data_IF_770127952727
#
_entry.id   IF_770127952727
#
_cell.length_a   1.000
_cell.length_b   1.000
_cell.length_c   1.000
_cell.angle_alpha   90.00
_cell.angle_beta   90.00
_cell.angle_gamma   90.00
#
_symmetry.space_group_name_H-M   'P 1'
#
loop_
_entity.id
_entity.type
_entity.pdbx_description
1 polymer ?
#
# COMPACT_ATOMS: atom_id res chain seq x y z
N UNK A 1 -30.98 28.77 33.39
CA UNK A 1 -30.65 27.15 33.51
C UNK A 1 -31.41 25.90 32.26
N UNK A 2 -32.25 26.89 32.05
CA UNK A 2 -33.37 25.97 30.70
C UNK A 2 -32.73 25.91 29.54
N UNK A 3 -32.21 27.75 29.26
CA UNK A 3 -31.53 27.30 27.79
C UNK A 3 -30.14 26.67 27.71
N UNK A 4 -29.30 26.31 28.78
CA UNK A 4 -28.21 26.09 29.02
C UNK A 4 -28.25 24.55 28.68
N UNK A 5 -29.36 23.72 29.16
CA UNK A 5 -29.72 22.23 29.12
C UNK A 5 -30.04 22.14 27.40
N UNK A 6 -30.79 22.95 26.84
CA UNK A 6 -31.07 22.88 25.37
C UNK A 6 -29.63 23.00 24.33
N UNK A 7 -28.93 23.77 24.82
CA UNK A 7 -27.68 23.66 24.20
C UNK A 7 -26.66 22.24 24.10
N UNK A 8 -26.87 22.19 25.36
CA UNK A 8 -26.14 21.00 25.88
C UNK A 8 -26.74 19.54 24.81
N UNK A 9 -27.93 19.66 24.94
CA UNK A 9 -28.84 18.30 24.29
C UNK A 9 -28.41 18.60 23.22
N UNK A 10 -28.51 19.60 22.51
CA UNK A 10 -28.15 20.01 21.35
C UNK A 10 -27.18 20.12 20.53
N UNK A 11 -25.58 20.19 21.37
CA UNK A 11 -24.40 19.74 21.21
C UNK A 11 -24.13 18.06 21.62
N UNK A 12 -25.07 17.35 22.59
CA UNK A 12 -24.62 15.90 22.46
C UNK A 12 -26.07 15.49 20.81
N UNK A 13 -26.97 15.59 21.21
CA UNK A 13 -27.03 15.53 19.58
C UNK A 13 -26.39 15.71 18.56
N UNK A 14 -26.11 17.02 18.75
CA UNK A 14 -24.42 16.77 17.12
C UNK A 14 -23.76 15.75 17.63
N UNK A 15 -23.33 15.17 18.18
CA UNK A 15 -22.22 14.48 18.98
C UNK A 15 -22.53 12.93 18.59
N UNK A 16 -23.81 12.73 18.81
CA UNK A 16 -24.42 11.14 18.82
C UNK A 16 -25.14 10.94 17.59
N UNK A 17 -25.23 12.08 16.61
CA UNK A 17 -25.91 12.30 15.47
C UNK A 17 -24.93 11.94 14.26
N UNK A 18 -23.05 11.60 15.26
CA UNK A 18 -21.86 11.19 13.61
C UNK A 18 -21.53 9.81 14.25
N UNK A 19 -22.61 9.33 15.24
CA UNK A 19 -22.03 7.45 16.10
C UNK A 19 -23.39 6.97 15.19
N UNK A 20 -24.03 7.07 14.49
CA UNK A 20 -25.27 6.25 13.83
C UNK A 20 -25.46 6.75 12.46
N UNK A 21 -24.47 7.03 11.86
CA UNK A 21 -24.12 7.82 10.66
C UNK A 21 -24.30 5.50 10.68
N UNK A 22 -25.50 4.76 9.70
CA UNK A 22 -25.45 3.60 8.87
C UNK A 22 -24.30 3.44 7.98
N UNK A 23 -23.56 2.10 8.09
CA UNK A 23 -22.71 1.69 7.24
C UNK A 23 -22.90 1.90 5.63
N UNK A 24 -23.70 2.98 4.53
CA UNK A 24 -23.45 3.27 4.02
C UNK A 24 -22.86 4.54 3.48
N UNK A 25 -22.33 4.94 4.64
CA UNK A 25 -21.32 6.28 4.61
C UNK A 25 -19.81 5.88 3.97
N UNK A 26 -19.26 5.09 3.41
CA UNK A 26 -18.41 4.97 2.12
C UNK A 26 -19.35 5.68 1.44
N UNK A 27 -19.53 6.70 1.67
CA UNK A 27 -19.90 7.93 0.02
C UNK A 27 -19.19 7.20 -1.02
N UNK A 28 -19.39 6.82 -2.06
CA UNK A 28 -18.56 6.28 -3.63
C UNK A 28 -17.84 7.31 -2.96
N UNK A 29 -16.33 7.17 -3.18
CA UNK A 29 -15.49 8.62 -2.84
C UNK A 29 -15.61 9.21 -4.31
N UNK A 30 -15.83 10.53 -4.25
CA UNK A 30 -15.63 10.81 -5.81
C UNK A 30 -14.58 11.47 -6.74
N UNK A 31 -14.17 10.37 -7.30
CA UNK A 31 -13.22 10.18 -8.39
C UNK A 31 -13.41 11.36 -9.59
N UNK A 32 -12.43 12.20 -10.06
CA UNK A 32 -12.81 12.73 -11.02
C UNK A 32 -12.95 11.42 -12.31
N UNK A 33 -13.66 11.74 -12.98
CA UNK A 33 -13.51 10.85 -14.43
C UNK A 33 -12.81 11.19 -15.18
N UNK A 34 -12.62 10.74 -16.40
CA UNK A 34 -11.05 11.43 -17.41
C UNK A 34 -11.13 12.26 -18.07
N UNK A 35 -12.70 12.85 -18.12
CA UNK A 35 -12.41 14.23 -19.27
C UNK A 35 -13.15 15.38 -18.14
N UNK A 36 -13.15 15.19 -16.76
CA UNK A 36 -13.13 16.15 -15.91
C UNK A 36 -11.95 17.05 -15.63
N UNK A 37 -12.04 18.35 -16.15
CA UNK A 37 -10.80 19.53 -15.54
C UNK A 37 -10.41 19.05 -14.14
N UNK A 38 -9.24 19.34 -13.96
CA UNK A 38 -8.40 19.19 -12.58
C UNK A 38 -8.34 20.69 -12.25
N UNK A 39 -8.51 21.23 -12.91
CA UNK A 39 -8.07 23.02 -12.96
C UNK A 39 -9.12 23.49 -11.51
N UNK A 40 -8.64 23.60 -10.21
CA UNK A 40 -9.29 24.58 -9.03
C UNK A 40 -8.23 24.40 -8.22
N UNK A 41 -7.18 23.33 -7.87
CA UNK A 41 -6.15 22.54 -6.72
C UNK A 41 -4.56 23.77 -6.58
N UNK A 42 -4.41 24.45 -7.20
CA UNK A 42 -3.01 25.33 -6.70
C UNK A 42 -3.34 26.66 -6.22
N UNK A 43 -3.69 26.34 -4.11
CA UNK A 43 -3.88 27.62 -3.64
C UNK A 43 -2.13 28.23 -3.64
N UNK A 44 -1.09 27.31 -3.42
CA UNK A 44 0.17 27.46 -3.66
C UNK A 44 0.81 26.23 -3.52
N UNK A 45 1.92 26.48 -3.93
CA UNK A 45 3.18 25.00 -4.43
C UNK A 45 4.86 25.48 -3.92
N UNK A 46 5.19 27.11 -3.86
CA UNK A 46 6.08 27.63 -3.35
C UNK A 46 6.54 26.75 -1.75
N UNK A 47 7.96 27.06 -1.85
CA UNK A 47 8.26 26.59 -0.54
C UNK A 47 7.79 27.56 0.28
N UNK A 48 7.65 26.98 1.69
CA UNK A 48 6.96 27.08 3.00
C UNK A 48 5.41 27.62 2.54
N UNK A 49 4.83 27.00 1.46
CA UNK A 49 3.39 27.78 1.43
C UNK A 49 2.58 26.26 2.13
N UNK A 50 1.23 26.19 2.22
CA UNK A 50 0.46 25.28 2.95
C UNK A 50 0.31 24.24 0.86
N UNK A 51 0.11 22.98 1.69
CA UNK A 51 0.14 21.61 0.60
C UNK A 51 -0.77 21.88 0.33
N UNK A 52 -0.35 21.40 -1.22
CA UNK A 52 -1.19 21.17 -2.10
C UNK A 52 -1.34 19.77 -2.10
N UNK A 53 -2.95 19.37 -2.72
CA UNK A 53 -3.09 18.11 -2.68
C UNK A 53 -4.57 17.85 -3.83
N UNK A 54 -4.57 16.61 -4.26
CA UNK A 54 -5.37 16.71 -5.49
C UNK A 54 -5.50 14.67 -5.37
N UNK A 55 -6.17 14.82 -6.99
CA UNK A 55 -7.03 13.07 -7.50
C UNK A 55 -6.61 13.70 -8.81
N UNK A 56 -5.54 12.55 -9.11
CA UNK A 56 -6.08 12.41 -10.77
C UNK A 56 -7.32 11.22 -11.07
N UNK A 57 -7.75 11.60 -12.19
CA UNK A 57 -8.72 10.88 -13.20
C UNK A 57 -8.63 9.07 -12.69
N UNK A 58 -9.90 8.46 -12.57
CA UNK A 58 -9.96 7.20 -12.64
C UNK A 58 -9.73 7.09 -14.38
N UNK A 59 -8.38 6.20 -14.65
CA UNK A 59 -8.21 5.95 -15.95
C UNK A 59 -7.14 4.51 -15.84
N UNK A 60 -7.56 3.73 -16.51
CA UNK A 60 -6.99 2.02 -16.15
C UNK A 60 -7.04 1.45 -15.14
N UNK A 61 -8.24 2.26 -14.26
CA UNK A 61 -8.45 1.51 -12.84
C UNK A 61 -7.48 2.09 -11.52
N UNK A 62 -6.81 3.29 -12.04
CA UNK A 62 -5.96 4.17 -11.47
C UNK A 62 -6.92 4.75 -10.50
N UNK A 63 -6.27 4.91 -9.40
CA UNK A 63 -6.55 5.61 -8.07
C UNK A 63 -5.50 6.10 -7.69
N UNK A 64 -5.47 7.43 -8.40
CA UNK A 64 -4.31 7.80 -7.85
C UNK A 64 -4.09 9.35 -7.44
N UNK A 65 -3.80 9.93 -5.93
CA UNK A 65 -3.51 10.75 -5.59
C UNK A 65 -2.01 11.58 -6.04
N UNK A 66 -1.91 13.18 -6.17
CA UNK A 66 -1.17 13.82 -5.36
C UNK A 66 -0.89 14.99 -4.53
N UNK A 67 0.10 14.98 -3.74
CA UNK A 67 0.55 16.51 -2.79
C UNK A 67 1.73 16.84 -3.12
N UNK A 68 1.98 18.36 -3.29
CA UNK A 68 2.88 19.29 -2.94
C UNK A 68 3.00 19.84 -2.75
N UNK A 69 4.49 20.19 -1.93
CA UNK A 69 4.99 20.40 -0.47
C UNK A 69 6.09 21.05 -0.38
N UNK A 70 6.90 21.60 -0.11
CA UNK A 70 8.15 22.02 -0.55
C UNK A 70 8.92 21.82 -1.45
N UNK A 71 8.19 22.23 -2.54
CA UNK A 71 8.47 21.67 -3.99
C UNK A 71 8.89 20.23 -4.32
N UNK A 72 8.16 19.61 -3.11
CA UNK A 72 8.39 17.83 -3.64
C UNK A 72 6.71 17.88 -3.87
N UNK A 73 6.86 17.31 -5.40
CA UNK A 73 5.35 16.40 -6.20
C UNK A 73 5.75 14.98 -5.52
N UNK A 74 4.34 14.67 -4.90
CA UNK A 74 4.69 12.81 -4.51
C UNK A 74 3.10 12.17 -5.61
N UNK A 75 3.35 11.78 -5.88
CA UNK A 75 2.23 10.48 -6.89
C UNK A 75 2.30 9.68 -6.01
N UNK A 76 1.15 9.25 -5.60
CA UNK A 76 0.79 8.31 -4.65
C UNK A 76 -0.26 7.33 -5.50
N UNK A 77 -1.13 6.33 -4.58
CA UNK A 77 -2.36 4.95 -4.72
C UNK A 77 -1.50 4.02 -5.85
N UNK A 78 -2.42 3.88 -6.42
CA UNK A 78 -2.73 2.11 -7.30
C UNK A 78 -3.03 3.02 -8.94
N UNK A 79 -2.06 2.01 -9.53
CA UNK A 79 -2.69 2.38 -10.91
C UNK A 79 -2.00 3.47 -11.99
N UNK A 80 -2.80 3.25 -12.69
CA UNK A 80 -2.34 5.03 -13.62
C UNK A 80 -2.19 6.50 -13.03
N UNK A 81 -1.35 7.36 -13.22
CA UNK A 81 -1.33 8.59 -13.33
C UNK A 81 -1.81 9.53 -14.40
N UNK A 82 -3.12 9.81 -14.63
CA UNK A 82 -3.65 10.52 -15.95
C UNK A 82 -4.42 11.93 -15.29
N UNK A 83 -3.97 12.18 -16.39
CA UNK A 83 -4.78 13.78 -16.46
C UNK A 83 -5.23 14.19 -17.97
N UNK A 84 -6.59 14.62 -17.78
CA UNK A 84 -7.27 14.43 -18.97
C UNK A 84 -7.02 14.95 -19.75
N UNK A 85 -6.22 16.21 -19.97
CA UNK A 85 -5.50 16.91 -20.83
C UNK A 85 -3.80 17.37 -21.15
N UNK A 86 -2.87 17.06 -19.87
CA UNK A 86 -2.09 17.03 -20.10
C UNK A 86 -1.31 18.09 -19.75
N UNK A 87 -1.58 18.87 -18.59
CA UNK A 87 -2.01 20.04 -18.66
C UNK A 87 -2.02 20.27 -16.82
N UNK A 88 -2.28 19.44 -16.26
CA UNK A 88 -2.70 19.94 -14.56
C UNK A 88 -0.95 20.04 -13.99
N UNK A 89 0.19 20.02 -14.37
CA UNK A 89 1.40 20.35 -13.57
C UNK A 89 2.03 21.38 -14.81
N UNK A 90 1.51 21.46 -16.15
CA UNK A 90 1.95 22.53 -16.81
C UNK A 90 2.73 23.77 -16.79
N UNK A 91 3.77 24.10 -16.80
CA UNK A 91 4.37 25.34 -16.49
C UNK A 91 4.77 26.03 -14.79
N UNK A 92 4.47 24.67 -13.99
CA UNK A 92 4.45 24.61 -12.98
C UNK A 92 6.01 25.20 -11.71
N UNK A 93 6.02 26.35 -11.78
CA UNK A 93 7.25 26.85 -11.03
C UNK A 93 8.12 26.37 -9.78
N UNK A 94 6.83 25.76 -9.06
CA UNK A 94 7.42 25.08 -8.09
C UNK A 94 7.45 23.52 -7.87
N UNK A 95 7.62 22.86 -8.72
CA UNK A 95 8.06 21.62 -8.57
C UNK A 95 9.49 21.33 -9.09
N UNK A 96 10.52 21.46 -7.80
CA UNK A 96 11.55 20.88 -8.14
C UNK A 96 12.27 19.09 -8.13
N UNK A 97 11.25 18.54 -7.14
CA UNK A 97 11.23 16.93 -7.07
C UNK A 97 10.03 16.38 -7.63
N UNK A 98 10.42 15.34 -8.39
CA UNK A 98 9.02 14.00 -8.30
C UNK A 98 9.04 13.13 -7.78
N UNK A 99 8.40 13.05 -6.49
CA UNK A 99 8.57 11.08 -6.44
C UNK A 99 7.31 10.40 -6.76
N UNK A 100 7.16 9.06 -7.88
CA UNK A 100 6.37 8.33 -7.67
C UNK A 100 6.54 7.45 -6.65
N UNK A 101 5.43 6.74 -5.73
CA UNK A 101 5.41 6.09 -5.24
C UNK A 101 5.11 4.28 -5.87
N UNK A 102 5.56 3.34 -5.25
CA UNK A 102 5.27 2.14 -5.71
C UNK A 102 4.13 1.44 -6.45
N UNK A 103 2.87 1.99 -5.94
CA UNK A 103 1.79 1.30 -6.58
C UNK A 103 1.53 1.89 -7.63
N UNK A 104 2.45 3.20 -7.87
CA UNK A 104 1.61 3.46 -9.17
C UNK A 104 2.66 3.14 -10.57
N UNK A 105 1.64 2.50 -11.18
CA UNK A 105 2.02 1.64 -12.85
C UNK A 105 2.20 2.31 -13.56
N UNK A 106 1.85 3.28 -13.82
CA UNK A 106 2.02 4.45 -14.74
C UNK A 106 1.72 5.89 -14.68
N UNK A 107 2.49 6.76 -15.84
CA UNK A 107 2.37 8.59 -15.92
C UNK A 107 2.13 8.54 -16.92
N UNK A 108 1.45 9.30 -17.25
CA UNK A 108 0.92 9.97 -18.85
C UNK A 108 2.01 10.38 -19.06
N UNK A 109 2.03 10.88 -20.62
CA UNK A 109 2.72 11.63 -21.58
C UNK A 109 2.61 13.07 -21.21
N UNK A 110 3.61 14.02 -20.73
CA UNK A 110 3.42 15.34 -20.83
C UNK A 110 2.90 15.74 -19.36
N UNK A 111 2.84 14.64 -18.43
CA UNK A 111 2.26 14.86 -17.10
C UNK A 111 2.99 16.36 -16.41
N UNK A 112 4.47 16.10 -16.88
CA UNK A 112 5.23 16.84 -16.40
C UNK A 112 5.93 17.95 -17.39
N UNK A 113 5.50 18.83 -18.01
CA UNK A 113 5.63 19.77 -19.43
C UNK A 113 5.77 21.01 -18.63
N UNK A 114 6.69 22.01 -19.48
CA UNK A 114 7.47 23.08 -19.42
C UNK A 114 7.65 23.91 -18.23
N UNK A 115 8.28 22.63 -16.96
CA UNK A 115 8.48 23.04 -15.61
C UNK A 115 9.87 23.41 -15.31
N UNK A 116 10.11 24.87 -15.52
CA UNK A 116 11.41 25.21 -15.11
C UNK A 116 12.37 24.93 -14.39
N UNK A 117 11.90 24.62 -12.73
CA UNK A 117 12.64 24.24 -11.99
C UNK A 117 12.57 22.79 -11.15
N UNK A 118 12.04 22.20 -12.10
CA UNK A 118 12.03 20.49 -12.20
C UNK A 118 13.60 20.04 -12.54
N UNK A 119 14.09 19.49 -11.17
CA UNK A 119 15.61 18.61 -11.27
C UNK A 119 15.59 17.04 -10.91
N UNK A 120 14.73 16.56 -9.85
CA UNK A 120 14.88 15.17 -10.04
C UNK A 120 13.44 14.40 -9.69
N UNK A 121 13.99 13.40 -10.36
CA UNK A 121 12.50 12.52 -10.53
C UNK A 121 12.85 10.93 -10.30
N UNK A 122 12.20 10.78 -9.00
CA UNK A 122 12.66 9.35 -8.31
C UNK A 122 11.65 8.76 -8.65
N UNK A 123 11.27 7.25 -9.16
CA UNK A 123 10.43 6.17 -8.88
C UNK A 123 10.60 5.21 -8.44
N UNK A 124 9.20 4.83 -6.95
CA UNK A 124 9.72 3.49 -6.53
C UNK A 124 9.68 2.79 -7.16
N UNK A 125 8.72 2.24 -7.77
CA UNK A 125 8.67 0.55 -8.51
C UNK A 125 9.58 0.69 -9.96
N UNK A 126 10.20 -0.03 -10.36
CA UNK A 126 11.45 -0.29 -11.28
C UNK A 126 10.29 -0.76 -12.67
N UNK A 127 8.56 -0.85 -12.88
CA UNK A 127 8.26 -1.44 -13.68
C UNK A 127 7.03 -0.31 -14.22
N UNK A 128 7.42 0.92 -13.50
CA UNK A 128 6.33 1.84 -13.68
C UNK A 128 6.47 2.11 -14.84
N UNK A 129 5.50 2.75 -16.21
CA UNK A 129 5.50 2.89 -17.24
C UNK A 129 5.06 4.24 -17.37
N UNK A 130 6.48 5.00 -17.52
CA UNK A 130 6.78 6.50 -17.18
C UNK A 130 7.12 7.45 -18.85
N UNK A 131 6.77 6.92 -20.03
CA UNK A 131 7.31 6.85 -21.06
C UNK A 131 6.61 8.65 -21.67
N UNK A 132 7.55 9.34 -22.01
CA UNK A 132 7.24 10.69 -22.13
C UNK A 132 6.58 11.41 -21.60
N UNK A 133 6.42 10.95 -20.38
CA UNK A 133 5.87 11.35 -19.13
C UNK A 133 6.88 13.28 -18.20
N UNK A 134 7.68 13.30 -19.21
CA UNK A 134 8.36 14.55 -18.77
C UNK A 134 8.77 15.15 -20.22
N UNK A 135 8.59 16.59 -20.67
CA UNK A 135 8.76 17.91 -21.87
C UNK A 135 9.23 19.00 -21.58
N UNK A 136 10.03 19.71 -22.16
CA UNK A 136 10.37 20.61 -22.31
C UNK A 136 11.00 21.42 -20.20
N UNK A 137 11.89 20.53 -20.07
CA UNK A 137 11.59 20.62 -18.56
C UNK A 137 13.77 20.92 -18.21
N UNK A 138 14.10 22.51 -18.62
CA UNK A 138 15.45 22.77 -19.10
C UNK A 138 16.67 22.59 -17.61
N UNK A 139 15.98 22.35 -16.09
CA UNK A 139 16.91 21.89 -15.57
C UNK A 139 16.80 20.30 -14.72
N UNK A 140 16.09 19.71 -15.93
CA UNK A 140 15.76 17.89 -14.84
C UNK A 140 17.54 17.61 -15.35
N UNK A 141 17.69 17.05 -14.01
CA UNK A 141 19.24 16.84 -13.87
C UNK A 141 19.38 15.26 -13.44
N UNK A 142 18.59 14.69 -12.56
CA UNK A 142 18.52 13.55 -11.99
C UNK A 142 17.02 12.59 -12.11
N UNK A 143 17.67 11.34 -12.28
CA UNK A 143 16.71 10.35 -12.64
C UNK A 143 16.96 9.11 -12.18
N UNK A 144 15.74 8.88 -11.35
CA UNK A 144 15.98 7.16 -10.33
C UNK A 144 14.94 6.21 -10.76
N UNK A 145 14.81 5.02 -11.36
CA UNK A 145 13.82 4.36 -10.77
C UNK A 145 14.21 2.69 -10.53
N UNK A 146 13.50 2.33 -9.28
CA UNK A 146 13.68 1.44 -9.06
C UNK A 146 14.07 1.64 -7.47
N UNK A 147 13.38 2.57 -6.99
CA UNK A 147 14.05 3.39 -5.96
C UNK A 147 13.34 2.84 -4.44
N UNK A 148 12.41 1.33 -4.75
CA UNK A 148 11.89 0.38 -3.52
C UNK A 148 13.13 -0.49 -3.14
N UNK A 149 14.22 -0.85 -3.83
CA UNK A 149 14.81 -1.69 -4.07
C UNK A 149 14.63 -3.44 -4.26
N UNK A 150 13.17 -3.36 -4.53
CA UNK A 150 12.96 -4.52 -5.23
C UNK A 150 13.78 -4.99 -6.57
N UNK A 151 14.50 -5.88 -6.12
CA UNK A 151 15.08 -6.24 -7.55
C UNK A 151 14.11 -7.61 -8.58
N UNK A 152 13.50 -7.00 -9.09
CA UNK A 152 12.67 -7.38 -10.18
C UNK A 152 12.85 -7.43 -11.74
N UNK A 153 13.13 -8.27 -12.79
CA UNK A 153 13.28 -7.77 -14.31
C UNK A 153 12.45 -6.63 -14.41
N UNK A 154 12.48 -5.26 -15.45
CA UNK A 154 11.08 -4.30 -15.56
C UNK A 154 10.42 -5.18 -16.55
N UNK A 155 9.28 -5.28 -16.21
CA UNK A 155 8.50 -5.86 -16.79
C UNK A 155 7.67 -4.55 -18.14
N UNK A 156 8.00 -5.75 -19.16
CA UNK A 156 6.97 -5.14 -20.80
C UNK A 156 7.80 -4.26 -21.27
N UNK A 157 9.34 -3.61 -21.24
CA UNK A 157 10.44 -3.33 -22.45
C UNK A 157 11.10 -3.76 -23.56
N UNK A 158 10.17 -3.88 -24.29
CA UNK A 158 10.87 -4.32 -25.95
C UNK A 158 11.98 -3.55 -26.00
N UNK A 159 12.93 -4.15 -26.65
CA UNK A 159 14.64 -3.31 -26.64
C UNK A 159 14.21 -1.71 -27.58
N UNK A 160 13.07 -1.50 -28.40
CA UNK A 160 12.65 -0.47 -29.18
C UNK A 160 11.99 0.98 -28.22
N UNK A 161 11.51 0.69 -26.79
CA UNK A 161 11.43 1.85 -26.55
C UNK A 161 12.13 2.58 -25.84
N UNK A 162 13.59 2.48 -26.02
CA UNK A 162 14.57 2.49 -24.85
C UNK A 162 15.70 3.68 -25.97
N UNK A 163 15.32 3.80 -27.20
CA UNK A 163 16.08 5.05 -28.05
C UNK A 163 15.78 6.22 -28.18
N UNK A 164 14.88 7.06 -27.31
CA UNK A 164 14.47 8.17 -27.04
C UNK A 164 14.94 9.10 -25.66
N UNK A 165 16.05 8.11 -25.43
CA UNK A 165 17.13 8.96 -24.84
C UNK A 165 17.86 9.29 -25.26
N UNK A 166 18.36 10.80 -25.86
CA UNK A 166 19.36 11.09 -26.20
C UNK A 166 20.57 11.02 -25.46
N UNK A 167 21.53 10.79 -25.36
CA UNK A 167 22.52 10.57 -25.25
C UNK A 167 23.62 12.00 -25.38
N UNK A 168 24.09 12.74 -24.83
CA UNK A 168 25.35 13.49 -24.64
C UNK A 168 26.36 13.09 -23.76
N UNK A 169 27.90 12.67 -24.19
CA UNK A 169 27.81 12.02 -23.49
C UNK A 169 29.28 12.25 -21.77
N UNK A 170 29.22 12.06 -21.32
CA UNK A 170 30.08 12.35 -19.96
C UNK A 170 29.21 11.90 -18.53
N UNK A 171 29.65 10.56 -18.54
CA UNK A 171 29.51 9.55 -17.53
C UNK A 171 28.93 9.37 -15.99
N UNK A 172 28.38 8.04 -17.05
CA UNK A 172 27.98 7.14 -15.91
C UNK A 172 28.61 5.64 -16.57
N UNK A 173 29.29 4.43 -16.22
CA UNK A 173 29.11 2.91 -16.72
C UNK A 173 27.62 2.33 -16.28
N UNK A 174 27.57 1.52 -17.60
CA UNK A 174 26.12 0.65 -17.75
C UNK A 174 25.48 1.02 -18.94
N UNK A 175 25.19 -0.26 -19.33
CA UNK A 175 24.51 -0.09 -21.03
C UNK A 175 23.70 0.12 -21.45
N UNK A 176 23.42 1.09 -22.62
CA UNK A 176 21.58 1.60 -23.07
C UNK A 176 20.59 0.72 -22.61
N UNK A 177 19.95 1.79 -22.69
CA UNK A 177 18.36 1.42 -21.98
C UNK A 177 17.74 2.53 -21.59
N UNK A 178 16.92 3.83 -22.30
CA UNK A 178 16.33 4.91 -22.10
C UNK A 178 14.40 4.82 -21.72
N UNK A 179 13.97 4.89 -20.76
CA UNK A 179 12.40 5.97 -19.98
C UNK A 179 12.73 6.83 -21.89
N UNK A 180 11.34 7.23 -22.03
CA UNK A 180 11.23 8.05 -22.97
C UNK A 180 10.70 9.15 -22.62
N UNK A 181 11.96 10.63 -22.91
CA UNK A 181 11.10 12.15 -22.43
C UNK A 181 10.94 12.59 -23.92
N UNK A 182 9.80 12.68 -24.41
CA UNK A 182 9.32 13.30 -25.57
C UNK A 182 9.64 14.70 -26.14
N UNK A 183 10.37 15.03 -26.83
CA UNK A 183 11.23 16.21 -26.98
C UNK A 183 12.68 16.38 -25.96
N UNK A 184 13.80 16.87 -26.53
CA UNK A 184 15.02 16.11 -25.46
C UNK A 184 15.36 17.46 -24.22
N UNK A 185 15.51 16.61 -23.08
CA UNK A 185 16.05 17.10 -21.98
C UNK A 185 17.36 16.18 -21.85
N UNK A 186 18.34 16.59 -21.90
CA UNK A 186 19.44 16.13 -21.08
C UNK A 186 19.89 15.85 -19.72
N UNK A 187 19.02 14.69 -19.31
CA UNK A 187 19.33 14.05 -18.04
C UNK A 187 20.85 13.56 -18.02
N UNK A 188 22.00 14.60 -16.85
CA UNK A 188 23.15 14.33 -17.09
C UNK A 188 23.02 12.80 -16.13
N UNK A 189 22.37 13.04 -15.18
CA UNK A 189 22.94 11.73 -13.88
C UNK A 189 21.71 10.68 -13.74
N UNK A 190 21.64 9.37 -14.21
CA UNK A 190 20.76 8.49 -14.23
C UNK A 190 20.94 7.32 -13.74
N UNK A 191 20.11 6.72 -12.78
CA UNK A 191 20.56 5.24 -12.08
C UNK A 191 19.38 4.21 -12.09
N UNK A 192 19.38 3.24 -12.43
CA UNK A 192 18.46 2.45 -12.66
C UNK A 192 19.07 1.13 -11.90
N UNK A 193 18.11 0.75 -10.95
CA UNK A 193 17.86 -0.52 -9.89
C UNK A 193 17.41 -1.49 -10.25
N UNK A 194 18.23 -2.07 -10.89
CA UNK A 194 17.56 -3.51 -11.46
C UNK A 194 18.85 -4.54 -11.97
N UNK A 195 18.58 -5.68 -11.62
CA UNK A 195 20.31 -6.52 -12.12
C UNK A 195 19.62 -6.85 -13.36
N UNK A 196 18.87 -6.41 -14.29
CA UNK A 196 18.76 -6.69 -15.48
C UNK A 196 19.71 -5.70 -16.85
N UNK A 197 20.10 -4.33 -16.41
CA UNK A 197 20.91 -3.57 -16.41
C UNK A 197 22.28 -3.10 -16.21
N UNK A 198 22.22 -3.60 -15.19
CA UNK A 198 24.16 -3.14 -14.08
C UNK A 198 24.01 -4.20 -13.08
N UNK A 199 25.13 -4.49 -11.97
CA UNK A 199 24.97 -4.71 -10.95
C UNK A 199 24.18 -4.17 -9.99
N UNK A 200 23.41 -5.13 -9.50
CA UNK A 200 22.04 -4.35 -8.13
C UNK A 200 22.93 -3.43 -7.38
N UNK A 201 23.88 -3.90 -6.11
CA UNK A 201 25.02 -3.48 -5.60
C UNK A 201 25.33 -1.80 -5.84
N UNK A 202 25.69 -1.74 -7.00
CA UNK A 202 26.29 -0.77 -7.75
C UNK A 202 25.37 0.21 -7.91
N UNK A 203 24.49 -0.42 -8.32
CA UNK A 203 23.06 0.56 -8.77
C UNK A 203 22.97 1.31 -7.40
N UNK A 204 22.66 0.11 -6.55
CA UNK A 204 21.95 1.38 -4.76
C UNK A 204 22.82 2.07 -4.94
N UNK A 205 24.24 1.45 -4.70
CA UNK A 205 25.30 2.70 -3.95
C UNK A 205 25.37 3.86 -5.14
N UNK A 206 25.25 3.89 -6.43
CA UNK A 206 24.65 4.45 -7.62
C UNK A 206 24.40 5.90 -7.12
N UNK A 207 22.80 5.00 -6.67
CA UNK A 207 21.63 5.92 -6.42
C UNK A 207 21.15 6.65 -4.93
N UNK A 208 22.73 6.26 -4.24
CA UNK A 208 22.55 6.31 -2.93
C UNK A 208 23.36 7.90 -2.96
N UNK A 209 24.85 7.91 -3.65
CA UNK A 209 25.72 8.70 -3.88
C UNK A 209 25.09 10.04 -5.03
N UNK A 210 23.89 9.74 -5.71
CA UNK A 210 23.87 10.55 -6.35
C UNK A 210 22.07 11.52 -4.71
N UNK A 211 21.88 10.36 -4.60
CA UNK A 211 20.39 11.53 -3.83
C UNK A 211 21.18 12.36 -3.05
N UNK A 212 22.00 11.98 -1.93
CA UNK A 212 22.98 12.85 -1.00
C UNK A 212 23.77 14.04 -1.90
N UNK A 213 23.76 14.02 -3.40
CA UNK A 213 23.80 15.44 -4.28
C UNK A 213 22.14 16.13 -4.29
N UNK A 214 21.08 15.54 -4.39
CA UNK A 214 19.99 16.18 -4.89
C UNK A 214 19.97 17.24 -3.92
N UNK A 215 20.09 17.32 -2.32
CA UNK A 215 19.83 18.18 -1.55
C UNK A 215 18.24 18.22 -1.12
N UNK A 216 17.60 16.89 -1.24
CA UNK A 216 16.15 16.77 -0.78
C UNK A 216 15.96 17.02 0.76
N UNK A 217 14.37 17.69 0.56
CA UNK A 217 14.34 18.24 1.76
C UNK A 217 13.75 16.91 2.49
N UNK A 218 13.95 17.22 4.23
CA UNK A 218 13.35 16.38 5.11
C UNK A 218 12.18 15.34 4.68
N UNK A 219 11.12 16.17 4.58
CA UNK A 219 9.78 15.33 3.99
C UNK A 219 10.07 14.48 2.25
N UNK A 220 11.09 14.66 1.58
CA UNK A 220 11.42 13.81 0.72
C UNK A 220 12.33 12.44 0.62
N UNK A 221 13.06 12.81 1.72
CA UNK A 221 13.60 11.89 1.99
C UNK A 221 13.18 10.90 3.68
N UNK A 222 12.01 11.38 3.99
CA UNK A 222 11.28 10.48 4.92
C UNK A 222 10.40 9.45 3.95
N UNK A 223 10.62 9.52 2.56
CA UNK A 223 9.64 8.75 1.62
C UNK A 223 10.75 7.92 1.14
N UNK A 224 11.75 7.42 0.94
CA UNK A 224 13.32 6.77 0.84
C UNK A 224 13.59 5.81 1.82
N UNK A 225 14.26 4.73 1.28
CA UNK A 225 14.73 3.75 2.03
C UNK A 225 16.04 4.24 2.69
N UNK A 226 16.44 3.71 3.60
CA UNK A 226 17.44 4.09 4.41
C UNK A 226 18.85 3.83 3.74
N UNK A 227 18.95 3.02 2.72
CA UNK A 227 19.78 2.13 1.88
C UNK A 227 20.22 3.59 1.25
N UNK A 228 19.12 4.14 0.51
CA UNK A 228 19.25 5.21 -0.19
C UNK A 228 19.51 6.51 -0.09
N UNK A 229 19.86 6.10 1.51
CA UNK A 229 20.03 7.69 2.32
C UNK A 229 18.84 8.62 2.72
N UNK A 230 17.72 7.87 2.24
CA UNK A 230 16.58 8.44 3.08
C UNK A 230 16.83 8.32 4.68
N UNK A 231 15.29 8.20 5.04
CA UNK A 231 14.96 8.06 6.78
C UNK A 231 13.70 7.27 6.82
N UNK A 232 13.30 6.51 5.51
CA UNK A 232 12.26 5.62 5.91
C UNK A 232 12.45 4.27 6.54
N UNK A 233 12.20 4.10 7.79
CA UNK A 233 12.22 3.13 8.70
C UNK A 233 11.12 2.33 9.03
N UNK A 234 11.17 1.25 8.20
CA UNK A 234 9.57 0.46 8.48
C UNK A 234 9.48 -0.22 7.06
N UNK A 235 8.62 -1.27 7.38
CA UNK A 235 8.30 -2.34 6.03
C UNK A 235 7.53 -1.75 5.16
N UNK A 236 8.11 -1.94 4.04
CA UNK A 236 7.51 -1.67 2.53
C UNK A 236 5.99 -2.20 2.75
N UNK A 237 5.07 -1.03 2.68
CA UNK A 237 3.53 -0.68 2.51
C UNK A 237 3.26 0.03 0.75
N UNK A 238 2.01 -0.63 0.53
CA UNK A 238 1.35 0.04 -0.50
C UNK A 238 0.44 1.19 0.09
N UNK A 239 0.95 2.46 -0.68
CA UNK A 239 0.50 3.48 0.05
C UNK A 239 -1.11 3.24 0.53
N UNK A 240 -1.90 2.67 -0.39
CA UNK A 240 -3.55 2.81 -0.13
C UNK A 240 -3.69 2.25 1.28
N UNK A 241 -2.65 1.14 2.20
CA UNK A 241 -2.71 0.62 3.34
C UNK A 241 -1.82 1.17 4.49
N UNK A 242 -1.07 2.41 4.02
CA UNK A 242 0.19 3.20 4.92
C UNK A 242 -0.28 3.19 6.21
N UNK A 243 -1.31 4.17 5.81
CA UNK A 243 -2.38 4.64 6.99
C UNK A 243 -2.83 4.07 7.50
N UNK A 244 -3.37 2.95 7.42
CA UNK A 244 -4.05 1.80 8.18
C UNK A 244 -3.15 0.74 9.10
N UNK A 245 -2.03 0.55 8.20
CA UNK A 245 -0.59 0.27 9.02
C UNK A 245 -0.05 0.75 10.20
N UNK A 246 0.22 2.73 9.47
CA UNK A 246 0.20 3.35 10.82
C UNK A 246 -0.60 2.90 11.89
N UNK A 247 -1.81 3.21 12.00
CA UNK A 247 -2.89 2.90 12.42
C UNK A 247 -2.91 1.76 13.02
N UNK A 248 -2.51 0.36 13.05
CA UNK A 248 -2.48 -0.51 13.64
C UNK A 248 -1.18 -0.39 14.24
N UNK A 249 -0.19 -0.47 14.06
CA UNK A 249 1.60 0.29 14.59
C UNK A 249 0.75 0.84 16.12
N UNK A 250 0.24 1.74 15.41
CA UNK A 250 0.27 2.56 16.94
C UNK A 250 -0.84 2.12 17.95
N UNK A 251 -1.77 1.09 17.75
CA UNK A 251 -2.71 0.43 18.53
C UNK A 251 -1.99 -0.65 18.65
N UNK A 252 -0.47 -1.20 18.75
CA UNK A 252 0.23 -2.27 19.04
C UNK A 252 -0.84 -3.61 18.66
N UNK A 253 -1.28 -3.52 17.10
CA UNK A 253 -1.76 -4.44 16.62
C UNK A 253 -0.72 -5.67 15.70
N UNK A 254 0.35 -4.79 15.66
CA UNK A 254 1.20 -5.39 15.22
C UNK A 254 2.47 -6.27 15.19
N UNK A 255 2.33 -7.86 15.20
CA UNK A 255 3.14 -8.60 16.05
C UNK A 255 4.49 -8.12 15.19
N UNK A 256 5.53 -8.91 15.82
CA UNK A 256 6.64 -9.49 15.36
C UNK A 256 6.93 -10.53 14.16
N UNK A 257 7.88 -10.51 13.46
CA UNK A 257 7.94 -11.57 12.09
C UNK A 257 6.62 -11.79 11.27
N UNK A 258 6.49 -10.46 10.92
CA UNK A 258 5.99 -10.45 9.45
C UNK A 258 6.48 -9.95 8.60
N UNK A 259 7.66 -9.52 8.83
CA UNK A 259 9.02 -9.18 7.73
C UNK A 259 8.99 -7.59 7.37
N UNK A 260 9.83 -7.53 6.12
CA UNK A 260 9.81 -5.93 5.53
C UNK A 260 9.27 -5.75 4.71
N UNK A 261 8.51 -6.42 4.32
CA UNK A 261 7.76 -5.88 2.61
C UNK A 261 6.48 -7.04 2.82
N UNK A 262 5.31 -6.31 2.93
CA UNK A 262 4.14 -6.29 3.65
C UNK A 262 3.08 -6.42 2.12
N UNK A 263 3.46 -6.17 0.70
CA UNK A 263 2.85 -6.89 -0.19
C UNK A 263 2.67 -8.60 -0.44
N UNK A 264 3.48 -8.83 0.13
CA UNK A 264 3.31 -10.25 -0.46
C UNK A 264 2.79 -10.90 0.07
N UNK A 265 2.03 -12.44 0.19
CA UNK A 265 0.98 -13.43 0.61
C UNK A 265 1.41 -13.48 1.91
N UNK A 266 0.49 -13.26 3.28
CA UNK A 266 0.68 -13.64 4.59
C UNK A 266 0.95 -15.17 3.99
N UNK A 267 1.87 -15.31 5.18
CA UNK A 267 1.92 -17.44 6.04
C UNK A 267 0.67 -17.08 6.70
N UNK A 268 0.30 -18.91 7.10
CA UNK A 268 -0.77 -19.10 8.33
C UNK A 268 -0.36 -18.59 9.27
N UNK A 269 1.28 -19.15 9.65
CA UNK A 269 1.63 -18.71 10.67
C UNK A 269 2.20 -16.71 10.98
N UNK A 270 2.21 -16.37 10.31
CA UNK A 270 2.17 -14.83 10.02
C UNK A 270 0.54 -14.27 10.33
N UNK A 271 -0.92 -14.89 9.92
CA UNK A 271 -1.87 -14.71 10.17
C UNK A 271 -2.51 -15.04 11.40
N UNK A 272 -1.92 -16.03 11.99
CA UNK A 272 -2.16 -16.66 13.19
C UNK A 272 -1.56 -15.86 14.52
N UNK A 273 0.04 -14.73 14.13
CA UNK A 273 0.43 -13.97 14.89
C UNK A 273 -0.73 -12.82 14.97
N UNK A 274 -0.99 -12.18 13.65
CA UNK A 274 -1.78 -10.76 13.64
C UNK A 274 -2.74 -11.59 14.75
N UNK A 275 -3.59 -12.29 14.03
CA UNK A 275 -5.09 -12.33 15.33
C UNK A 275 -4.81 -13.05 16.57
N UNK A 276 -3.95 -13.67 17.32
CA UNK A 276 -3.39 -13.95 18.36
C UNK A 276 -3.30 -12.16 19.02
N UNK A 277 -2.33 -11.56 18.45
CA UNK A 277 -1.86 -10.31 18.66
C UNK A 277 -3.28 -9.43 18.98
N UNK A 278 -4.10 -9.19 17.64
CA UNK A 278 -5.28 -8.79 17.88
C UNK A 278 -6.12 -9.25 19.05
N UNK A 279 -6.42 -10.30 19.44
CA UNK A 279 -7.11 -10.76 20.74
C UNK A 279 -5.92 -10.18 22.12
N UNK A 280 -5.22 -10.43 22.15
CA UNK A 280 -4.15 -9.91 23.72
C UNK A 280 -4.74 -8.54 23.49
N UNK A 281 -4.39 -7.59 22.39
CA UNK A 281 -4.37 -6.19 22.68
C UNK A 281 -6.36 -6.05 22.89
N UNK A 282 -6.99 -6.64 22.20
CA UNK A 282 -8.12 -6.36 22.52
C UNK A 282 -9.16 -6.85 23.99
N UNK A 283 -8.37 -7.29 24.59
CA UNK A 283 -8.53 -8.46 25.52
C UNK A 283 -8.00 -7.57 26.41
N UNK A 284 -6.82 -6.96 26.38
CA UNK A 284 -6.01 -6.57 27.80
C UNK A 284 -5.00 -7.51 28.54
N UNK A 285 -5.52 -9.15 27.67
CA UNK A 285 -4.81 -9.89 28.55
C UNK A 285 -3.74 -11.02 27.48
N UNK A 286 -2.65 -11.56 27.94
CA UNK A 286 -1.50 -11.89 27.31
C UNK A 286 -2.43 -13.79 27.12
N UNK A 287 -2.15 -14.23 26.16
CA UNK A 287 -2.88 -15.61 26.46
C UNK A 287 -1.61 -16.37 26.91
N UNK A 288 -1.36 -17.60 27.61
CA UNK A 288 -0.88 -18.41 28.39
C UNK A 288 -1.45 -19.81 28.07
N UNK A 289 -0.55 -20.59 27.17
CA UNK A 289 -1.19 -21.80 26.66
C UNK A 289 -0.29 -23.02 27.79
N UNK A 290 -0.87 -23.86 28.32
CA UNK A 290 -0.14 -25.13 28.54
C UNK A 290 0.20 -26.20 28.15
N UNK A 291 -0.45 -26.50 27.20
CA UNK A 291 -0.24 -27.42 25.75
C UNK A 291 0.32 -27.34 24.67
N UNK A 292 2.25 -27.25 24.78
CA UNK A 292 2.92 -27.12 24.02
C UNK A 292 3.18 -28.04 23.25
N UNK A 293 2.70 -29.58 23.28
CA UNK A 293 3.05 -30.39 22.04
C UNK A 293 3.15 -29.94 20.80
N UNK A 294 3.78 -30.75 20.14
CA UNK A 294 4.56 -30.77 18.79
C UNK A 294 3.67 -30.76 17.96
N UNK A 295 3.30 -29.46 16.48
CA UNK A 295 2.27 -30.26 15.44
C UNK A 295 3.41 -31.14 14.75
N UNK A 296 2.88 -31.37 13.62
CA UNK A 296 3.64 -32.67 12.41
C UNK A 296 5.04 -31.67 12.16
N UNK A 297 4.27 -30.41 11.85
CA UNK A 297 4.81 -29.88 10.64
C UNK A 297 5.75 -28.13 11.71
N UNK A 298 5.67 -28.05 12.30
CA UNK A 298 5.77 -26.86 13.25
C UNK A 298 5.97 -27.42 15.17
N UNK A 299 7.12 -26.43 15.39
CA UNK A 299 7.09 -26.63 17.11
C UNK A 299 6.80 -25.18 17.69
N UNK A 300 6.45 -25.46 19.40
CA UNK A 300 6.27 -23.84 19.91
C UNK A 300 7.19 -22.96 20.34
N UNK A 301 8.82 -23.39 20.09
CA UNK A 301 9.63 -22.71 19.75
C UNK A 301 9.51 -21.45 18.62
N UNK A 302 9.19 -22.42 17.52
CA UNK A 302 9.36 -21.37 16.14
C UNK A 302 8.00 -20.76 15.80
N UNK A 303 7.06 -20.95 16.70
CA UNK A 303 5.07 -21.16 15.92
C UNK A 303 4.85 -20.62 17.27
N UNK A 304 4.67 -20.01 18.13
CA UNK A 304 3.80 -20.09 19.49
C UNK A 304 2.67 -19.18 19.18
N UNK A 305 2.76 -18.59 18.49
CA UNK A 305 1.69 -17.87 18.04
C UNK A 305 0.38 -18.98 17.26
N UNK A 306 0.60 -20.26 16.54
CA UNK A 306 0.15 -21.03 15.59
C UNK A 306 -0.46 -21.53 16.93
N UNK A 307 0.39 -21.88 18.19
CA UNK A 307 -0.27 -22.66 19.42
C UNK A 307 -1.36 -22.28 19.90
N UNK A 308 -1.41 -20.84 20.15
CA UNK A 308 -2.14 -20.02 20.47
C UNK A 308 -3.16 -19.27 19.78
N UNK A 309 -3.36 -19.34 18.48
CA UNK A 309 -4.78 -19.31 17.33
C UNK A 309 -5.09 -20.75 17.28
N UNK A 310 -4.30 -21.93 17.63
CA UNK A 310 -5.35 -23.38 17.55
C UNK A 310 -5.94 -23.08 18.67
N UNK A 311 -5.38 -23.32 19.70
CA UNK A 311 -5.95 -23.41 21.63
C UNK A 311 -7.17 -22.63 21.61
N UNK A 312 -7.42 -20.90 20.70
CA UNK A 312 -8.43 -20.21 21.17
C UNK A 312 -9.61 -20.95 19.79
N UNK A 313 -9.32 -22.06 18.93
CA UNK A 313 -10.10 -21.87 17.91
C UNK A 313 -10.18 -21.40 16.95
N UNK A 314 -9.24 -20.42 16.49
CA UNK A 314 -9.05 -19.04 15.62
C UNK A 314 -8.74 -20.33 14.38
N UNK A 315 -7.64 -21.02 13.98
CA UNK A 315 -7.25 -21.87 12.98
C UNK A 315 -7.72 -23.35 13.49
N UNK A 316 -7.43 -24.02 12.21
CA UNK A 316 -7.28 -25.86 12.47
C UNK A 316 -6.06 -26.55 11.72
N UNK A 317 -6.25 -27.46 11.85
CA UNK A 317 -4.99 -28.17 10.91
C UNK A 317 -5.79 -28.53 9.77
N UNK A 318 -5.20 -29.26 8.52
CA UNK A 318 -5.30 -29.36 7.49
C UNK A 318 -6.32 -30.64 7.35
N UNK A 319 -5.76 -31.32 8.20
CA UNK A 319 -6.64 -32.64 8.16
C UNK A 319 -6.85 -33.06 9.70
N UNK A 320 -7.96 -33.95 10.02
CA UNK A 320 -8.22 -34.61 11.01
C UNK A 320 -7.32 -35.65 12.18
N UNK A 321 -6.76 -35.20 12.74
CA UNK A 321 -6.56 -36.17 13.99
C UNK A 321 -6.50 -36.23 15.46
N UNK A 322 -6.27 -37.26 16.00
CA UNK A 322 -6.77 -37.25 17.52
C UNK A 322 -6.04 -36.40 18.28
N UNK A 323 -4.33 -36.77 17.76
CA UNK A 323 -2.89 -35.91 18.28
C UNK A 323 -2.04 -35.00 17.46
N UNK A 324 -1.88 -34.14 18.51
CA UNK A 324 -1.35 -32.63 17.83
C UNK A 324 0.23 -33.39 16.81
N UNK A 325 0.98 -34.20 17.48
CA UNK A 325 1.90 -34.38 16.56
C UNK A 325 1.85 -35.36 15.28
N UNK A 326 0.31 -35.32 14.97
CA UNK A 326 -0.77 -36.24 13.71
C UNK A 326 -0.70 -34.58 12.75
N UNK A 327 -0.86 -33.85 13.57
CA UNK A 327 -1.53 -32.36 12.89
C UNK A 327 -0.74 -31.98 11.89
N UNK A 328 -1.07 -31.73 10.63
CA UNK A 328 -0.45 -30.79 10.15
C UNK A 328 -1.30 -28.75 10.16
N UNK A 329 -0.29 -28.17 10.20
CA UNK A 329 -1.11 -26.78 10.53
C UNK A 329 -0.84 -25.82 9.39
N UNK A 330 0.71 -26.22 8.52
CA UNK A 330 0.90 -25.39 7.19
C UNK A 330 1.23 -23.91 7.46
N UNK A 331 2.33 -23.57 8.69
CA UNK A 331 2.64 -22.58 8.79
C UNK A 331 3.10 -21.70 8.43
N UNK A 332 3.61 -22.01 7.16
CA UNK A 332 4.76 -21.52 5.80
C UNK A 332 3.98 -21.23 5.28
N UNK A 333 2.45 -22.00 4.72
CA UNK A 333 2.12 -22.00 3.80
C UNK A 333 1.35 -20.95 3.41
N UNK A 334 0.86 -20.21 1.92
CA UNK A 334 0.40 -18.49 1.92
C UNK A 334 -1.11 -19.29 3.01
N UNK A 335 -1.45 -18.21 3.31
CA UNK A 335 -3.62 -18.50 3.44
C UNK A 335 -3.96 -17.41 2.11
N UNK A 336 -5.03 -18.69 1.65
CA UNK A 336 -6.50 -17.59 0.58
C UNK A 336 -6.94 -17.55 1.39
N UNK A 337 -8.01 -15.99 0.74
CA UNK A 337 -9.07 -15.22 1.17
C UNK A 337 -9.79 -16.36 1.93
N UNK A 338 -10.35 -17.25 1.67
CA UNK A 338 -11.77 -17.86 2.08
C UNK A 338 -11.12 -18.43 3.34
N UNK A 339 -9.89 -18.79 3.48
CA UNK A 339 -8.95 -18.79 4.71
C UNK A 339 -8.79 -18.29 5.70
N UNK A 340 -8.69 -16.75 5.44
CA UNK A 340 -8.36 -15.65 6.02
C UNK A 340 -9.62 -15.17 6.78
N UNK A 341 -10.90 -15.29 5.53
CA UNK A 341 -12.69 -14.60 6.20
C UNK A 341 -12.73 -15.90 7.50
N UNK A 342 -12.54 -17.13 6.86
CA UNK A 342 -12.79 -17.62 8.02
C UNK A 342 -12.16 -17.82 9.47
N UNK A 343 -11.19 -17.84 9.35
CA UNK A 343 -10.24 -17.16 10.61
C UNK A 343 -10.65 -16.16 11.03
N UNK A 344 -10.77 -14.83 10.50
CA UNK A 344 -11.33 -13.50 11.40
C UNK A 344 -12.66 -13.82 11.60
N UNK A 345 -13.68 -14.50 10.72
CA UNK A 345 -15.19 -15.02 11.48
C UNK A 345 -14.64 -15.61 13.19
N UNK A 346 -13.92 -16.36 13.08
CA UNK A 346 -13.78 -17.41 14.68
C UNK A 346 -12.98 -15.96 15.06
N UNK A 347 -12.31 -15.89 15.15
CA UNK A 347 -11.35 -14.49 15.66
C UNK A 347 -12.70 -13.72 16.73
N UNK A 348 -13.46 -12.97 15.65
CA UNK A 348 -14.71 -12.14 16.28
C UNK A 348 -15.31 -13.41 17.43
N UNK A 349 -15.99 -14.22 16.93
CA UNK A 349 -16.63 -15.26 18.19
C UNK A 349 -15.68 -15.33 18.84
N UNK A 350 -14.35 -15.91 18.95
CA UNK A 350 -13.18 -15.78 20.81
C UNK A 350 -13.12 -14.52 21.15
N UNK A 351 -13.51 -13.58 20.07
CA UNK A 351 -13.40 -11.73 20.95
C UNK A 351 -15.40 -11.60 21.72
N UNK A 352 -16.31 -12.54 21.74
CA UNK A 352 -17.27 -12.05 22.29
C UNK A 352 -18.30 -11.61 21.08
N UNK A 353 -17.90 -11.19 19.90
CA UNK A 353 -18.56 -10.42 19.19
C UNK A 353 -18.69 -11.42 18.20
N UNK A 354 -19.61 -12.32 17.51
CA UNK A 354 -19.58 -13.28 16.65
C UNK A 354 -20.38 -12.38 15.45
N UNK A 355 -19.90 -12.40 14.51
CA UNK A 355 -20.46 -11.58 13.37
C UNK A 355 -21.90 -12.04 12.50
N UNK A 356 -22.91 -11.56 11.94
CA UNK A 356 -23.85 -11.48 11.89
C UNK A 356 -23.56 -12.03 9.95
N UNK A 357 -24.52 -12.87 9.64
CA UNK A 357 -24.16 -13.56 8.08
C UNK A 357 -24.99 -12.04 6.88
N UNK A 358 -24.73 -12.14 6.11
CA UNK A 358 -25.54 -10.99 5.19
C UNK A 358 -26.68 -11.82 4.33
N UNK A 359 -27.56 -11.13 3.86
CA UNK A 359 -28.84 -11.91 3.51
C UNK A 359 -28.44 -12.31 2.12
N UNK A 360 -27.59 -11.51 1.90
CA UNK A 360 -26.29 -11.77 0.31
C UNK A 360 -25.40 -11.04 0.23
N UNK A 361 -24.62 -11.92 -0.42
CA UNK A 361 -23.52 -11.19 -1.20
C UNK A 361 -23.22 -10.88 -2.78
N UNK A 362 -22.75 -9.79 -3.32
CA UNK A 362 -22.62 -9.45 -4.86
C UNK A 362 -21.72 -10.59 -5.16
N UNK A 363 -21.09 -11.61 -4.29
CA UNK A 363 -19.96 -12.51 -5.22
C UNK A 363 -20.96 -13.24 -5.99
N UNK A 364 -20.30 -13.13 -7.36
CA UNK A 364 -20.67 -14.44 -8.04
C UNK A 364 -19.88 -15.62 -8.67
N UNK A 365 -18.40 -15.13 -7.71
CA UNK A 365 -17.31 -16.20 -8.16
C UNK A 365 -17.46 -17.32 -7.58
N UNK A 366 -16.94 -18.61 -7.69
CA UNK A 366 -16.88 -19.28 -7.23
C UNK A 366 -15.98 -19.62 -5.21
N UNK A 367 -16.96 -20.19 -4.43
CA UNK A 367 -16.46 -19.62 -2.91
C UNK A 367 -16.36 -21.38 -2.30
N UNK A 368 -15.19 -21.46 -1.51
CA UNK A 368 -15.64 -23.02 -1.20
C UNK A 368 -16.89 -23.31 -0.34
N UNK A 369 -17.72 -24.66 -0.56
CA UNK A 369 -18.24 -24.24 0.34
C UNK A 369 -18.66 -23.81 2.15
N UNK A 370 -17.09 -24.58 2.63
CA UNK A 370 -17.23 -24.89 3.78
C UNK A 370 -16.86 -23.10 4.31
N UNK A 371 -16.55 -22.01 3.16
CA UNK A 371 -16.19 -20.63 3.72
C UNK A 371 -17.23 -19.65 3.34
N UNK A 372 -18.20 -20.70 2.45
CA UNK A 372 -19.54 -19.28 1.90
C UNK A 372 -20.01 -18.34 2.96
N UNK A 373 -20.21 -19.35 4.12
CA UNK A 373 -20.98 -18.43 5.60
C UNK A 373 -19.82 -17.56 5.96
N UNK A 374 -18.41 -17.77 6.05
CA UNK A 374 -17.39 -16.49 6.68
C UNK A 374 -17.48 -15.84 5.98
N UNK A 375 -17.11 -16.36 4.39
CA UNK A 375 -16.92 -14.91 3.48
C UNK A 375 -18.18 -14.31 3.75
N UNK A 376 -19.32 -14.63 3.72
CA UNK A 376 -20.48 -13.22 4.30
C UNK A 376 -20.46 -12.79 5.05
N UNK A 377 -20.31 -13.35 6.33
CA UNK A 377 -20.21 -12.88 7.86
C UNK A 377 -18.83 -11.52 7.86
N UNK A 378 -17.70 -11.93 7.28
CA UNK A 378 -16.81 -11.10 6.89
C UNK A 378 -17.07 -9.52 6.22
N UNK A 379 -17.70 -9.86 5.21
CA UNK A 379 -18.31 -9.16 4.09
C UNK A 379 -19.43 -8.36 4.46
N UNK A 380 -20.18 -8.49 5.41
CA UNK A 380 -21.95 -7.99 5.86
C UNK A 380 -21.10 -6.73 6.76
N UNK A 381 -19.91 -6.86 8.12
CA UNK A 381 -19.35 -6.07 8.66
C UNK A 381 -17.99 -5.44 8.01
N UNK A 382 -18.00 -5.62 6.95
CA UNK A 382 -16.80 -5.16 5.98
C UNK A 382 -15.13 -5.04 6.50
N UNK A 383 -15.19 -6.26 7.27
CA UNK A 383 -13.52 -6.91 7.64
C UNK A 383 -13.13 -6.90 6.43
N UNK A 384 -13.50 -7.63 5.38
CA UNK A 384 -12.85 -8.40 4.39
C UNK A 384 -14.08 -7.67 3.28
N UNK A 385 -13.43 -7.16 2.02
CA UNK A 385 -14.42 -6.53 0.86
C UNK A 385 -13.56 -7.90 -0.42
N UNK A 386 -14.65 -7.78 -1.40
CA UNK A 386 -14.07 -8.45 -2.57
C UNK A 386 -13.14 -7.64 -3.39
N UNK A 387 -12.41 -8.12 -4.34
CA UNK A 387 -11.38 -8.02 -5.12
C UNK A 387 -11.91 -6.88 -6.65
N UNK A 388 -13.60 -6.84 -6.70
CA UNK A 388 -14.12 -6.07 -7.19
C UNK A 388 -15.40 -6.13 -6.87
N UNK A 389 -16.56 -5.19 -7.06
CA UNK A 389 -17.66 -4.56 -7.24
C UNK A 389 -18.29 -7.14 -6.85
N UNK A 390 -18.34 -7.72 -7.50
CA UNK A 390 -18.53 -8.87 -7.86
C UNK A 390 -17.91 -10.11 -8.05
N UNK A 391 -16.73 -9.76 -6.92
CA UNK A 391 -15.32 -10.68 -7.30
C UNK A 391 -15.09 -10.73 -6.17
N UNK A 392 -14.92 -12.18 -5.31
CA UNK A 392 -14.28 -12.14 -3.92
C UNK A 392 -12.71 -12.65 -3.94
N UNK A 393 -12.50 -13.60 -5.05
CA UNK A 393 -11.62 -14.09 -5.28
C UNK A 393 -10.85 -15.28 -3.93
N UNK A 394 -11.72 -15.88 -3.84
CA UNK A 394 -12.00 -17.33 -2.25
C UNK A 394 -10.52 -17.42 -2.58
N UNK A 395 -9.93 -18.40 -3.33
CA UNK A 395 -8.82 -18.95 -3.69
C UNK A 395 -7.73 -18.22 -3.85
N UNK A 396 -7.33 -16.93 -4.12
CA UNK A 396 -6.24 -15.56 -4.25
C UNK A 396 -5.85 -16.18 -3.02
N UNK A 397 -4.59 -15.16 -2.78
CA UNK A 397 -3.20 -15.01 -1.96
C UNK A 397 -3.94 -13.84 -0.92
N UNK A 398 -4.23 -13.78 0.04
CA UNK A 398 -4.14 -12.75 0.95
C UNK A 398 -3.04 -12.01 1.26
N UNK A 399 -2.41 -10.60 1.23
CA UNK A 399 -1.24 -10.29 1.56
C UNK A 399 -1.01 -9.51 3.18
N UNK A 400 0.42 -9.59 3.64
CA UNK A 400 0.57 -9.10 5.01
C UNK A 400 -0.35 -7.97 5.49
N UNK A 401 -0.28 -6.72 4.31
CA UNK A 401 -1.16 -5.46 4.49
C UNK A 401 -2.38 -5.35 4.74
N UNK A 402 -3.12 -6.15 3.57
CA UNK A 402 -4.63 -6.91 3.77
C UNK A 402 -5.03 -7.33 5.01
N UNK A 403 -3.77 -8.26 5.47
CA UNK A 403 -4.15 -8.78 6.75
C UNK A 403 -4.12 -7.77 7.83
N UNK A 404 -3.58 -6.95 7.84
CA UNK A 404 -3.40 -6.06 9.31
C UNK A 404 -4.37 -4.87 8.54
N UNK A 405 -4.81 -4.72 7.61
CA UNK A 405 -5.80 -3.92 7.70
C UNK A 405 -7.53 -4.66 8.13
N UNK A 406 -7.82 -6.07 8.16
CA UNK A 406 -8.74 -6.70 8.43
C UNK A 406 -8.81 -6.65 9.69
N UNK A 407 -7.48 -7.12 10.77
CA UNK A 407 -6.95 -6.73 12.17
C UNK A 407 -7.70 -5.54 12.65
N UNK A 408 -7.37 -4.12 12.10
CA UNK A 408 -7.82 -2.92 12.44
C UNK A 408 -9.23 -2.84 12.43
N UNK A 409 -9.66 -3.20 11.34
CA UNK A 409 -11.63 -3.36 10.98
C UNK A 409 -12.11 -4.23 12.27
N UNK A 410 -11.66 -5.60 12.28
CA UNK A 410 -11.90 -5.77 13.35
C UNK A 410 -11.80 -5.57 14.81
N UNK A 411 -10.75 -4.76 15.08
CA UNK A 411 -10.66 -3.76 16.31
C UNK A 411 -11.36 -2.80 16.34
N UNK A 412 -11.72 -2.22 15.20
CA UNK A 412 -13.00 -0.92 15.16
C UNK A 412 -14.20 -1.41 15.33
N UNK A 413 -14.26 -2.83 15.31
CA UNK A 413 -15.87 -3.47 14.75
C UNK A 413 -15.95 -3.93 16.76
N UNK A 414 -14.96 -4.11 17.22
CA UNK A 414 -15.00 -4.76 18.54
C UNK A 414 -14.96 -3.77 19.83
N UNK A 415 -15.12 -2.73 19.44
CA UNK A 415 -14.50 -1.57 20.18
C UNK A 415 -16.30 -0.98 20.13
#
# INVERSE_FOLDING_TARGET
MKRWKQTLALLLCAVLCFTTLSASALAAENWPGKTDPITACFTSGSRDSAKSTGKFPEYRSGRTTWTLSNGVLVISGTGWASDANDKLFDGNPYIETVIVKDGVTGVDAGMFKNLPNFKNYIVMNNSANIRASVQDCPLMDNFIIGANLENNPMHSLKREVYDYIKVTAGGVTGVTGGVSVVQPVAIANRVFISSAFSDFNTAVTDAKALIAKMKLPVSALALLPVELGGTFSGPFVSNWAQTIVTSAENRGLIPSGLGEDYTRPITRAQFAALAVRAYETLTGTALTIKDTSDFADCTSTSSMDVYKAYYLGIMNGYNRADRRWETYVGPHDPITREQAATMLARLAQVLGKPLSKAASTPFTDAVSDWAKDNVSRVYNIGIMTGTSATTFSASSNFTIEQSIIAMVRMADYVS
#
